data_IF_667002318333
#
_entry.id   IF_667002318333
#
_cell.length_a   1.000
_cell.length_b   1.000
_cell.length_c   1.000
_cell.angle_alpha   90.00
_cell.angle_beta   90.00
_cell.angle_gamma   90.00
#
_symmetry.space_group_name_H-M   'P 1'
#
loop_
_entity.id
_entity.type
_entity.pdbx_description
1 polymer ?
#
# COMPACT_ATOMS: atom_id res chain seq x y z
N UNK A 1 8.30 9.24 9.17
CA UNK A 1 8.07 9.17 7.55
C UNK A 1 8.18 10.68 7.33
N UNK A 2 9.48 11.22 6.68
CA UNK A 2 9.36 12.31 5.84
C UNK A 2 8.54 12.67 4.88
N UNK A 3 7.37 13.86 4.41
CA UNK A 3 6.90 14.54 3.24
C UNK A 3 7.38 15.41 3.46
N UNK A 4 7.56 16.21 1.64
CA UNK A 4 7.93 17.21 2.03
C UNK A 4 7.58 17.42 0.39
N UNK A 5 7.56 19.32 0.06
CA UNK A 5 6.92 19.50 -0.82
C UNK A 5 7.85 21.00 -0.97
N UNK A 6 8.06 21.15 -2.41
CA UNK A 6 8.90 22.65 -2.92
C UNK A 6 7.24 23.43 -3.52
N UNK A 7 7.65 24.59 -2.96
CA UNK A 7 6.66 25.66 -3.07
C UNK A 7 7.68 27.18 -2.89
N UNK A 8 6.91 27.96 -3.95
CA UNK A 8 8.00 29.42 -3.77
C UNK A 8 6.66 30.30 -3.38
N UNK A 9 5.69 29.75 -2.62
CA UNK A 9 3.98 30.11 -2.09
C UNK A 9 3.89 29.98 -1.00
N UNK A 10 2.82 29.86 -0.72
CA UNK A 10 2.16 29.61 0.89
C UNK A 10 2.52 27.98 1.72
N UNK A 11 2.74 28.08 2.81
CA UNK A 11 3.52 27.39 3.49
C UNK A 11 2.36 26.22 3.83
N UNK A 12 1.15 25.91 3.06
CA UNK A 12 0.07 25.19 3.22
C UNK A 12 -0.27 23.75 1.94
N UNK A 13 0.81 24.03 1.20
CA UNK A 13 1.15 22.91 -0.22
C UNK A 13 1.37 21.84 0.54
N UNK A 14 2.40 21.18 1.46
CA UNK A 14 2.60 19.84 1.87
C UNK A 14 1.20 19.27 2.61
N UNK A 15 0.47 20.33 3.62
CA UNK A 15 -0.69 19.69 3.87
C UNK A 15 -2.19 19.73 2.97
N UNK A 16 -2.11 20.50 1.31
CA UNK A 16 -3.01 20.31 1.04
C UNK A 16 -2.74 18.86 0.02
N UNK A 17 -1.37 18.41 -0.49
CA UNK A 17 -1.09 17.30 -1.01
C UNK A 17 -1.28 15.97 0.31
N UNK A 18 -0.77 16.33 1.32
CA UNK A 18 -1.28 15.29 2.77
C UNK A 18 -2.59 14.56 2.30
N UNK A 19 -3.62 15.93 2.09
CA UNK A 19 -4.74 16.10 2.19
C UNK A 19 -5.62 15.19 0.81
N UNK A 20 -4.98 15.45 -0.15
CA UNK A 20 -5.10 14.74 -1.40
C UNK A 20 -5.40 13.42 -1.24
N UNK A 21 -4.32 12.74 -0.66
CA UNK A 21 -3.80 11.21 -0.32
C UNK A 21 -5.21 10.47 0.56
N UNK A 22 -5.61 12.04 1.59
CA UNK A 22 -6.54 11.22 2.75
C UNK A 22 -8.36 11.47 2.08
N UNK A 23 -7.74 11.39 0.98
CA UNK A 23 -9.32 11.57 0.21
C UNK A 23 -9.43 9.73 -0.36
N UNK A 24 -8.70 9.42 0.05
CA UNK A 24 -8.77 8.08 -0.07
C UNK A 24 -10.29 7.16 0.86
N UNK A 25 -11.15 6.56 0.01
CA UNK A 25 -11.87 5.85 0.82
C UNK A 25 -11.17 4.01 0.52
N UNK A 26 -10.98 3.65 1.48
CA UNK A 26 -10.37 2.35 1.67
C UNK A 26 -11.24 1.29 1.43
N UNK A 27 -12.70 1.42 2.30
CA UNK A 27 -13.89 0.80 1.82
C UNK A 27 -14.79 0.43 0.61
N UNK A 28 -13.93 1.77 -0.46
CA UNK A 28 -14.89 1.33 -1.72
C UNK A 28 -13.61 0.66 -3.28
N UNK A 29 -14.35 0.27 -3.81
CA UNK A 29 -14.05 -0.38 -4.95
C UNK A 29 -13.16 0.53 -5.38
N UNK A 30 -11.35 -0.06 -6.16
CA UNK A 30 -10.92 0.73 -6.67
C UNK A 30 -10.45 2.21 -6.49
N UNK A 31 -10.49 2.60 -5.10
CA UNK A 31 -10.26 4.05 -4.48
C UNK A 31 -8.85 4.42 -4.76
N UNK A 32 -8.37 3.74 -4.04
CA UNK A 32 -6.36 4.05 -4.21
C UNK A 32 -5.85 4.49 -5.47
N UNK A 33 -5.32 5.68 -5.05
CA UNK A 33 -4.67 7.02 -6.21
C UNK A 33 -3.47 6.60 -5.68
N UNK A 34 -2.35 6.85 -7.16
CA UNK A 34 -1.36 7.15 -7.37
C UNK A 34 -1.30 9.30 -6.92
N UNK A 35 -0.17 9.65 -5.99
CA UNK A 35 -0.43 11.02 -6.19
C UNK A 35 0.19 11.99 -7.06
N UNK A 36 1.29 11.26 -7.73
CA UNK A 36 1.69 12.04 -9.26
C UNK A 36 0.25 11.97 -9.72
N UNK A 37 0.07 13.19 -10.83
CA UNK A 37 -0.61 13.80 -11.62
C UNK A 37 -2.11 14.10 -10.81
N UNK A 38 -2.02 14.04 -9.49
CA UNK A 38 -3.26 14.84 -8.51
C UNK A 38 -3.15 16.39 -8.68
N UNK A 39 -4.08 16.89 -8.87
CA UNK A 39 -4.39 18.22 -8.38
C UNK A 39 -4.50 18.91 -7.17
N UNK A 40 -3.69 20.18 -7.07
CA UNK A 40 -4.15 20.91 -5.44
C UNK A 40 -4.61 21.92 -5.71
N UNK A 41 -6.05 21.75 -5.53
CA UNK A 41 -7.29 23.37 -5.46
C UNK A 41 -6.79 24.21 -4.76
N UNK A 42 -6.56 25.84 -5.20
CA UNK A 42 -6.56 26.86 -3.99
C UNK A 42 -4.70 26.76 -3.68
N UNK A 43 -3.68 25.51 -4.93
CA UNK A 43 -2.43 26.03 -4.36
C UNK A 43 -1.87 26.56 -5.91
N UNK A 44 -1.24 27.24 -5.63
CA UNK A 44 -0.45 28.19 -7.17
C UNK A 44 0.39 27.01 -7.48
N UNK A 45 0.41 26.84 -8.83
CA UNK A 45 1.54 25.88 -9.74
C UNK A 45 2.68 26.68 -9.46
N UNK A 46 3.44 25.98 -9.86
CA UNK A 46 4.94 26.65 -9.94
C UNK A 46 5.47 26.29 -11.53
N UNK A 47 6.66 26.90 -11.79
CA UNK A 47 6.68 27.27 -13.22
C UNK A 47 8.55 27.26 -13.32
N UNK A 48 8.69 25.53 -13.60
CA UNK A 48 10.02 25.18 -13.15
C UNK A 48 10.45 24.95 -14.74
N UNK A 49 11.52 25.23 -15.11
CA UNK A 49 12.55 24.67 -16.25
C UNK A 49 12.68 23.38 -15.89
N UNK A 50 13.37 22.38 -16.79
CA UNK A 50 13.23 20.91 -16.75
C UNK A 50 14.47 20.42 -16.13
N UNK A 51 15.67 21.26 -15.71
CA UNK A 51 16.86 21.13 -15.09
C UNK A 51 16.51 21.16 -13.20
N UNK A 52 15.76 22.26 -13.26
CA UNK A 52 15.12 22.68 -12.01
C UNK A 52 13.65 21.33 -11.34
N UNK A 53 13.54 20.75 -12.38
CA UNK A 53 12.33 19.69 -11.92
C UNK A 53 12.88 18.38 -11.71
N UNK A 54 14.30 18.22 -12.44
CA UNK A 54 15.30 17.01 -12.41
C UNK A 54 15.97 17.50 -11.04
N UNK A 55 16.82 18.08 -10.88
CA UNK A 55 17.26 18.73 -9.36
C UNK A 55 16.51 18.34 -7.86
N UNK A 56 15.06 18.28 -8.53
CA UNK A 56 13.93 18.25 -6.99
C UNK A 56 13.94 16.70 -6.82
N UNK A 57 13.39 16.28 -8.51
CA UNK A 57 13.36 14.40 -8.32
C UNK A 57 14.80 13.92 -7.77
N UNK A 58 16.17 14.31 -7.57
CA UNK A 58 17.08 13.74 -7.22
C UNK A 58 16.70 13.34 -5.76
N UNK A 59 16.43 14.72 -5.11
CA UNK A 59 15.86 15.00 -3.95
C UNK A 59 14.70 14.47 -3.48
N UNK A 60 14.26 13.52 -4.09
CA UNK A 60 12.60 13.05 -4.07
C UNK A 60 11.68 14.13 -3.14
N UNK A 61 12.05 14.84 -4.17
CA UNK A 61 11.23 16.60 -3.76
C UNK A 61 9.82 15.96 -4.74
N UNK A 62 8.76 16.73 -3.83
CA UNK A 62 7.30 17.27 -4.47
C UNK A 62 7.13 18.68 -4.86
N UNK A 63 6.35 18.97 -5.96
CA UNK A 63 6.05 19.95 -6.54
C UNK A 63 4.83 19.71 -7.45
N UNK A 64 4.05 21.07 -6.73
CA UNK A 64 2.64 21.30 -7.62
C UNK A 64 2.99 22.11 -9.03
N UNK A 65 3.15 21.44 -10.15
CA UNK A 65 4.04 22.03 -11.21
C UNK A 65 3.19 21.98 -12.20
N UNK A 66 3.00 23.48 -13.63
CA UNK A 66 2.33 23.61 -14.54
C UNK A 66 2.64 22.98 -15.83
N UNK A 67 2.33 22.24 -16.84
CA UNK A 67 2.66 21.36 -18.29
C UNK A 67 2.23 22.83 -19.14
N UNK A 68 2.93 23.01 -20.07
CA UNK A 68 2.24 23.50 -21.65
C UNK A 68 1.32 23.20 -21.96
N UNK A 69 0.48 22.32 -21.73
CA UNK A 69 -1.11 21.98 -22.01
C UNK A 69 -2.12 22.52 -21.35
N UNK A 70 -1.53 23.53 -20.13
CA UNK A 70 -2.24 24.48 -19.13
C UNK A 70 -2.76 23.68 -18.25
N UNK A 71 -2.57 22.29 -17.95
CA UNK A 71 -2.58 21.32 -16.67
C UNK A 71 -1.82 21.42 -15.64
N UNK A 72 -1.86 21.53 -14.18
CA UNK A 72 -1.09 21.56 -13.18
C UNK A 72 -1.01 20.40 -12.51
N UNK A 73 0.01 19.38 -12.24
CA UNK A 73 0.20 18.49 -11.15
C UNK A 73 0.98 17.85 -10.31
N UNK A 74 1.00 17.28 -9.43
CA UNK A 74 1.72 16.95 -8.66
C UNK A 74 2.47 16.13 -9.23
N UNK A 75 3.94 16.33 -9.29
CA UNK A 75 5.11 15.76 -8.90
C UNK A 75 5.89 15.34 -7.78
N UNK A 76 7.18 14.33 -7.73
CA UNK A 76 6.48 12.86 -8.26
C UNK A 76 5.64 12.17 -7.47
N UNK A 77 4.93 11.82 -6.03
CA UNK A 77 4.25 11.81 -5.51
C UNK A 77 4.76 10.41 -4.18
N UNK A 78 6.13 11.19 -3.93
CA UNK A 78 7.54 10.67 -3.31
C UNK A 78 7.83 10.76 -1.86
N UNK A 79 7.84 9.65 -0.94
CA UNK A 79 8.67 10.30 0.71
C UNK A 79 9.74 10.42 0.02
N UNK A 80 10.49 11.43 1.34
CA UNK A 80 11.93 11.44 1.50
C UNK A 80 13.11 10.87 0.83
N UNK A 81 12.83 9.19 1.35
CA UNK A 81 13.25 8.52 1.12
C UNK A 81 13.15 8.14 -0.40
N UNK A 82 12.11 8.06 -1.14
CA UNK A 82 11.73 7.94 -2.13
C UNK A 82 10.93 7.07 -2.96
N UNK A 83 10.34 6.06 -1.35
CA UNK A 83 9.13 5.12 -1.79
C UNK A 83 7.87 6.09 -1.88
N UNK A 84 7.15 5.53 -2.62
CA UNK A 84 5.82 6.06 -2.86
C UNK A 84 5.18 6.32 -2.03
N UNK A 85 4.61 7.44 -1.93
CA UNK A 85 3.49 8.29 -0.67
C UNK A 85 2.28 7.19 -0.66
N UNK A 86 1.57 6.89 -1.95
CA UNK A 86 0.63 5.74 -2.26
C UNK A 86 0.36 4.21 -1.40
N UNK A 87 2.04 3.68 -1.53
CA UNK A 87 2.62 2.74 -1.27
C UNK A 87 2.07 2.96 0.48
N UNK A 88 3.44 3.52 0.85
CA UNK A 88 3.67 3.85 2.63
C UNK A 88 2.15 3.81 3.66
N UNK A 89 1.07 5.35 3.09
CA UNK A 89 0.13 5.29 3.30
C UNK A 89 -1.26 4.46 3.66
N UNK A 90 -1.13 3.69 2.29
CA UNK A 90 -1.88 2.42 2.12
C UNK A 90 -1.82 1.43 2.86
N UNK A 91 -0.38 1.09 2.60
CA UNK A 91 0.18 0.02 4.29
C UNK A 91 -0.07 0.02 5.34
N UNK A 92 0.07 1.59 5.61
CA UNK A 92 -0.13 1.76 6.93
C UNK A 92 -1.76 1.80 7.44
N UNK A 93 -2.17 2.03 6.48
CA UNK A 93 -4.17 1.97 6.70
C UNK A 93 -3.85 -0.01 6.79
N UNK A 94 -3.52 -0.29 6.05
CA UNK A 94 -3.34 -2.10 5.62
C UNK A 94 -3.45 -2.74 6.74
N UNK A 95 -2.06 -2.06 7.72
CA UNK A 95 -1.81 -2.75 9.02
C UNK A 95 -2.51 -2.53 9.70
N UNK A 96 -2.90 -1.82 10.12
CA UNK A 96 -4.27 -1.21 11.27
C UNK A 96 -5.36 -1.23 10.66
N UNK A 97 -5.74 -1.98 9.70
CA UNK A 97 -7.08 -2.47 9.41
C UNK A 97 -7.41 -4.12 10.11
N UNK A 98 -6.33 -4.66 9.56
CA UNK A 98 -5.84 -5.92 9.83
C UNK A 98 -5.72 -6.21 11.33
N UNK A 99 -5.18 -5.42 11.94
CA UNK A 99 -4.77 -5.67 13.32
C UNK A 99 -6.08 -5.08 14.30
N UNK A 100 -7.02 -4.16 13.82
CA UNK A 100 -8.07 -3.77 14.14
C UNK A 100 -9.28 -5.13 14.16
N UNK A 101 -9.26 -5.74 12.82
CA UNK A 101 -10.37 -7.02 12.36
C UNK A 101 -9.67 -8.45 13.21
N UNK A 102 -8.48 -8.85 13.33
CA UNK A 102 -8.34 -9.27 14.27
C UNK A 102 -8.17 -9.38 15.75
N UNK A 103 -8.27 -8.42 16.39
CA UNK A 103 -8.59 -8.16 17.60
C UNK A 103 -10.31 -7.93 17.75
N UNK A 104 -10.65 -6.99 16.75
CA UNK A 104 -12.41 -7.60 16.69
C UNK A 104 -13.08 -8.88 16.77
N UNK A 105 -12.47 -9.89 15.39
CA UNK A 105 -12.44 -11.37 16.23
C UNK A 105 -12.45 -12.01 17.25
N UNK A 106 -11.34 -11.37 17.92
CA UNK A 106 -10.75 -12.23 19.43
C UNK A 106 -12.02 -11.63 20.58
N UNK A 107 -12.42 -10.15 20.18
CA UNK A 107 -13.10 -9.53 21.30
C UNK A 107 -14.54 -9.86 21.70
N UNK A 108 -15.12 -10.22 20.11
CA UNK A 108 -16.47 -10.25 19.80
C UNK A 108 -17.13 -11.48 20.00
N UNK A 109 -16.29 -12.81 19.83
CA UNK A 109 -16.69 -14.00 20.17
C UNK A 109 -16.82 -14.41 21.47
N UNK A 110 -18.07 -14.70 21.38
CA UNK A 110 -19.05 -14.98 22.31
C UNK A 110 -18.54 -16.18 23.57
N UNK A 111 -17.72 -17.70 22.17
CA UNK A 111 -17.02 -18.21 22.99
C UNK A 111 -15.60 -18.37 22.90
N UNK A 112 -14.27 -19.30 23.22
CA UNK A 112 -13.32 -19.13 23.31
C UNK A 112 -12.90 -19.64 21.81
N UNK A 113 -11.77 -18.72 21.01
CA UNK A 113 -11.22 -19.18 19.87
C UNK A 113 -10.38 -20.76 20.47
N UNK A 114 -10.23 -22.01 19.92
CA UNK A 114 -9.27 -22.81 20.54
C UNK A 114 -7.65 -22.60 20.32
N UNK A 115 -7.00 -23.34 20.98
CA UNK A 115 -5.60 -23.15 20.52
C UNK A 115 -5.67 -24.58 19.54
N UNK A 116 -6.37 -24.78 18.36
CA UNK A 116 -6.21 -25.81 17.14
C UNK A 116 -5.92 -25.30 16.57
N UNK A 117 -5.61 -25.89 15.09
CA UNK A 117 -5.47 -25.66 13.77
C UNK A 117 -6.88 -25.29 13.19
N UNK A 118 -8.19 -25.45 13.65
CA UNK A 118 -9.27 -25.25 13.17
C UNK A 118 -9.25 -23.70 13.99
N UNK A 119 -8.96 -22.98 15.23
CA UNK A 119 -9.14 -22.18 15.71
C UNK A 119 -7.87 -20.92 15.07
N UNK A 120 -6.83 -21.36 14.65
CA UNK A 120 -5.81 -20.91 14.07
C UNK A 120 -6.32 -20.39 12.53
N UNK A 121 -7.19 -21.66 12.00
CA UNK A 121 -7.44 -21.35 10.39
C UNK A 121 -8.47 -19.74 10.60
N UNK A 122 -9.53 -20.08 11.93
CA UNK A 122 -9.95 -18.79 11.93
C UNK A 122 -9.41 -17.36 11.91
N UNK A 123 -8.76 -17.52 12.45
CA UNK A 123 -7.51 -16.33 12.47
C UNK A 123 -7.68 -15.95 11.30
N UNK A 124 -6.86 -16.99 10.39
CA UNK A 124 -5.95 -16.63 9.08
C UNK A 124 -7.41 -15.85 8.41
N UNK A 125 -8.78 -16.50 8.23
CA UNK A 125 -9.79 -16.23 7.40
C UNK A 125 -10.06 -14.80 8.02
N UNK A 126 -9.81 -14.68 9.03
CA UNK A 126 -10.08 -12.81 8.88
C UNK A 126 -9.24 -12.20 8.45
N UNK A 127 -8.10 -12.51 9.02
CA UNK A 127 -6.66 -11.75 8.34
C UNK A 127 -7.10 -11.91 6.51
N UNK A 128 -7.19 -13.16 5.70
CA UNK A 128 -8.03 -12.91 4.28
C UNK A 128 -8.94 -12.26 4.08
N UNK A 129 -10.08 -11.81 4.57
CA UNK A 129 -10.68 -11.01 4.76
C UNK A 129 -10.46 -9.87 4.60
N UNK A 130 -9.25 -9.33 5.42
CA UNK A 130 -9.13 -7.85 5.79
C UNK A 130 -7.92 -7.80 4.11
N UNK A 131 -7.39 -8.71 3.74
CA UNK A 131 -6.64 -8.56 2.67
C UNK A 131 -7.49 -8.76 1.57
N UNK A 132 -8.82 -8.89 1.23
CA UNK A 132 -9.62 -9.10 0.29
C UNK A 132 -10.56 -7.72 0.31
N UNK A 133 -10.40 -7.09 1.23
CA UNK A 133 -10.87 -5.74 0.72
C UNK A 133 -9.83 -4.99 0.37
N UNK A 134 -8.41 -4.98 0.91
CA UNK A 134 -7.28 -4.30 -0.11
C UNK A 134 -7.05 -4.47 -1.31
N UNK A 135 -7.55 -5.89 -2.09
CA UNK A 135 -7.90 -6.60 -2.96
C UNK A 135 -8.93 -5.28 -3.93
N UNK A 136 -10.08 -5.46 -3.04
CA UNK A 136 -11.36 -4.59 -3.32
C UNK A 136 -10.92 -3.33 -3.79
N UNK A 137 -9.88 -2.26 -2.68
CA UNK A 137 -10.24 -0.86 -2.87
C UNK A 137 -8.82 -0.74 -4.15
N UNK A 138 -8.14 -2.12 -4.43
CA UNK A 138 -7.11 -1.28 -5.46
C UNK A 138 -5.36 -1.50 -4.79
N UNK A 139 -5.33 -1.79 -4.03
CA UNK A 139 -4.08 -1.63 -3.01
C UNK A 139 -3.17 -3.20 -3.38
N UNK A 140 -3.97 -3.74 -3.47
CA UNK A 140 -3.46 -5.51 -3.89
C UNK A 140 -4.05 -6.19 -5.06
N UNK A 141 -2.89 -6.86 -6.04
CA UNK A 141 -3.38 -7.18 -6.95
C UNK A 141 -2.22 -8.67 -7.44
N UNK A 142 -2.87 -9.28 -8.56
CA UNK A 142 -2.24 -10.75 -8.96
C UNK A 142 -0.67 -10.28 -9.13
N UNK A 143 -0.14 -11.16 -9.17
CA UNK A 143 1.23 -10.75 -9.45
C UNK A 143 2.31 -12.36 -8.32
N UNK A 144 3.46 -12.26 -9.23
CA UNK A 144 4.73 -13.10 -8.68
C UNK A 144 5.44 -13.09 -7.37
N UNK A 145 5.55 -13.43 -6.34
CA UNK A 145 6.25 -13.37 -4.76
C UNK A 145 7.21 -13.38 -5.43
N UNK A 146 7.95 -11.88 -5.30
CA UNK A 146 9.56 -11.95 -5.21
C UNK A 146 10.49 -12.39 -3.99
N UNK A 147 9.99 -12.78 -2.79
CA UNK A 147 10.74 -12.36 -1.60
C UNK A 147 11.23 -14.04 -1.48
N UNK A 148 11.49 -14.28 -0.05
CA UNK A 148 11.85 -15.59 0.70
C UNK A 148 10.80 -16.79 0.40
N UNK A 149 11.34 -18.11 0.05
CA UNK A 149 10.03 -18.61 0.88
C UNK A 149 9.56 -18.74 1.83
N UNK A 150 8.77 -19.01 2.33
CA UNK A 150 7.70 -19.93 3.91
C UNK A 150 6.47 -20.57 3.48
N UNK A 151 6.08 -21.03 4.60
CA UNK A 151 5.20 -22.06 4.17
C UNK A 151 5.01 -23.01 3.17
N UNK A 152 4.12 -23.10 2.37
CA UNK A 152 4.04 -23.50 1.15
C UNK A 152 4.55 -22.80 -0.16
N UNK A 153 4.81 -21.57 0.26
CA UNK A 153 5.09 -20.57 -0.79
C UNK A 153 6.32 -20.42 -1.05
N UNK A 154 6.52 -20.51 -2.66
CA UNK A 154 8.11 -20.46 -3.21
C UNK A 154 8.26 -19.18 -3.78
N UNK A 155 9.58 -18.48 -3.80
CA UNK A 155 9.89 -17.80 -4.62
C UNK A 155 9.33 -17.91 -6.29
N UNK A 156 9.55 -17.26 -7.11
CA UNK A 156 8.48 -17.33 -8.22
C UNK A 156 7.46 -17.71 -8.42
N UNK A 157 6.06 -18.24 -7.25
CA UNK A 157 5.47 -18.66 -7.24
C UNK A 157 3.89 -17.29 -7.78
N UNK A 158 3.01 -17.76 -8.49
CA UNK A 158 2.21 -16.56 -8.11
C UNK A 158 1.15 -16.61 -7.78
N UNK A 159 0.51 -15.44 -6.82
CA UNK A 159 -0.31 -15.01 -6.36
C UNK A 159 -1.30 -14.79 -6.52
N UNK A 160 -2.32 -15.34 -7.00
CA UNK A 160 -3.55 -15.24 -7.82
C UNK A 160 -4.72 -14.14 -7.16
N UNK A 161 -4.47 -14.45 -5.57
CA UNK A 161 -5.38 -13.66 -5.21
C UNK A 161 -4.75 -12.07 -4.97
N UNK A 162 -3.52 -12.16 -4.77
CA UNK A 162 -2.36 -11.48 -4.91
C UNK A 162 -1.87 -11.44 -3.81
N UNK A 163 -2.24 -12.19 -2.51
CA UNK A 163 -1.46 -12.37 -1.42
C UNK A 163 -1.55 -14.15 -1.02
N UNK A 164 -0.65 -14.34 0.44
CA UNK A 164 -0.97 -15.60 0.93
C UNK A 164 -0.38 -15.43 2.12
N UNK A 165 -1.80 -16.08 3.04
CA UNK A 165 -1.34 -16.43 4.61
C UNK A 165 -0.57 -17.35 5.04
N UNK A 166 0.09 -17.57 5.95
CA UNK A 166 0.23 -18.93 6.38
C UNK A 166 0.35 -18.37 7.78
N UNK A 167 0.24 -20.05 8.34
CA UNK A 167 0.56 -19.98 10.12
C UNK A 167 0.72 -21.27 10.17
N UNK A 168 1.82 -21.86 10.63
CA UNK A 168 2.09 -23.04 10.83
C UNK A 168 1.35 -23.64 12.03
N UNK A 169 1.59 -24.91 12.16
CA UNK A 169 0.61 -25.91 13.01
C UNK A 169 0.92 -25.90 14.36
N UNK A 170 -0.05 -25.47 14.90
CA UNK A 170 -0.40 -25.42 16.51
C UNK A 170 0.56 -26.62 17.43
N UNK A 171 1.02 -27.67 16.62
CA UNK A 171 1.79 -28.75 16.98
C UNK A 171 3.43 -28.53 17.18
N UNK A 172 3.67 -27.18 16.00
CA UNK A 172 5.44 -26.78 16.15
C UNK A 172 5.31 -25.67 16.85
N UNK A 173 4.43 -25.29 17.99
CA UNK A 173 4.15 -24.25 18.65
C UNK A 173 4.97 -24.83 19.76
N UNK A 174 6.04 -23.45 20.47
CA UNK A 174 6.96 -24.17 21.79
C UNK A 174 5.69 -24.25 22.85
N UNK A 175 5.77 -24.98 23.57
CA UNK A 175 4.89 -25.32 25.28
C UNK A 175 4.83 -23.96 25.57
N UNK A 176 5.72 -23.46 26.48
CA UNK A 176 5.81 -21.80 26.73
C UNK A 176 4.68 -20.93 26.15
N UNK A 177 4.54 -20.78 25.10
CA UNK A 177 4.11 -19.91 24.28
C UNK A 177 2.47 -20.53 24.18
N UNK A 178 2.18 -21.73 23.95
CA UNK A 178 0.67 -22.17 24.27
C UNK A 178 0.10 -21.82 25.79
N UNK A 179 1.13 -22.51 26.56
CA UNK A 179 0.83 -22.02 28.22
C UNK A 179 0.32 -20.60 28.21
N UNK A 180 0.84 -19.50 27.77
CA UNK A 180 0.71 -18.19 27.07
C UNK A 180 -0.39 -17.51 26.63
N UNK A 181 -0.67 -18.58 25.99
CA UNK A 181 -1.82 -18.20 25.33
C UNK A 181 -1.63 -17.49 23.75
N UNK A 182 -0.55 -17.86 23.35
CA UNK A 182 -0.04 -16.76 22.17
C UNK A 182 -0.27 -17.93 21.12
N UNK A 183 -0.89 -17.13 19.78
CA UNK A 183 -1.20 -17.58 18.84
C UNK A 183 -0.03 -18.33 17.78
N UNK A 184 0.24 -19.07 16.72
CA UNK A 184 1.06 -19.28 15.83
C UNK A 184 1.25 -18.09 15.18
N UNK A 185 2.38 -17.56 14.63
CA UNK A 185 2.99 -16.12 14.02
C UNK A 185 1.78 -16.57 12.36
N UNK A 186 1.16 -15.47 12.35
CA UNK A 186 0.51 -15.11 11.15
C UNK A 186 1.51 -14.53 10.31
N UNK A 187 1.88 -15.05 9.24
CA UNK A 187 2.42 -14.41 8.02
C UNK A 187 2.14 -14.42 6.71
N UNK A 188 2.07 -13.11 6.01
CA UNK A 188 1.12 -12.77 4.83
C UNK A 188 2.48 -12.26 3.57
N UNK A 189 2.08 -13.37 2.61
CA UNK A 189 2.74 -12.19 1.33
C UNK A 189 1.73 -11.55 0.17
N UNK A 190 2.60 -10.23 0.37
CA UNK A 190 1.32 -9.30 -0.57
C UNK A 190 2.39 -8.90 -1.51
N UNK A 191 1.23 -8.96 -2.74
CA UNK A 191 1.70 -7.95 -4.16
C UNK A 191 0.87 -6.99 -4.04
N UNK A 192 1.64 -5.82 -4.41
CA UNK A 192 0.99 -4.27 -4.23
C UNK A 192 0.82 -4.45 -5.66
N UNK A 193 -0.11 -3.89 -6.32
CA UNK A 193 -0.58 -3.68 -7.74
C UNK A 193 0.53 -2.51 -8.68
N UNK A 194 0.76 -1.65 -7.46
CA UNK A 194 1.19 -0.24 -7.90
C UNK A 194 1.07 0.44 -8.80
N UNK A 195 1.84 1.39 -9.32
CA UNK A 195 1.16 2.58 -9.88
C UNK A 195 1.71 2.99 -11.38
N UNK A 196 0.96 3.44 -12.81
CA UNK A 196 1.76 3.37 -13.55
C UNK A 196 2.07 5.16 -14.01
N UNK A 197 3.42 5.74 -14.03
CA UNK A 197 3.89 6.90 -13.91
C UNK A 197 4.76 7.42 -15.01
N UNK A 198 5.13 5.95 -16.07
CA UNK A 198 5.45 6.44 -17.70
C UNK A 198 5.24 5.17 -18.42
N UNK A 199 4.66 5.81 -20.00
CA UNK A 199 4.30 4.32 -20.77
C UNK A 199 5.23 5.19 -22.33
N UNK A 200 5.75 4.30 -22.44
CA UNK A 200 5.94 4.25 -24.21
C UNK A 200 5.84 3.77 -25.03
N UNK A 201 5.23 4.09 -26.36
CA UNK A 201 4.20 3.62 -27.29
C UNK A 201 5.06 3.35 -28.57
N UNK A 202 5.44 2.31 -28.90
CA UNK A 202 5.66 1.76 -30.25
C UNK A 202 4.80 1.58 -31.35
N UNK A 203 4.68 2.29 -32.65
CA UNK A 203 3.78 2.14 -33.49
C UNK A 203 5.04 1.14 -34.59
N UNK A 204 4.31 0.34 -35.38
CA UNK A 204 4.93 -0.42 -36.77
C UNK A 204 3.90 -0.32 -37.56
N UNK A 205 4.09 -0.04 -38.98
CA UNK A 205 3.19 0.17 -39.86
C UNK A 205 4.04 -0.80 -40.81
N UNK A 206 3.09 -1.67 -41.33
CA UNK A 206 3.14 -2.32 -42.68
C UNK A 206 2.33 -2.45 -43.54
N UNK A 207 2.82 -2.03 -44.63
CA UNK A 207 2.25 -2.46 -46.49
C UNK A 207 1.26 -3.50 -46.89
#
# INVERSE_FOLDING_TARGET
RTLWQYSSGKPYTAASLMGRMFTVNFNGNNTTITLKFKQEPAVTAESLTATQANALKKKNGNVFVKYNNDTAIIQEGVMANGDFIDERHSLDWLQNYVQNNLYNLLYTSTSKIPQTDEGVTRLITNVEQSLDQAVTNGLIAHGVWGGDPFGALNTGATLTKGYYVYAPPIATQAQADREARKAPVIQCAIKLAGAVHYADVIINVNR
#
